data_IF_971661635553
#
_entry.id   IF_971661635553
#
_cell.length_a   1.000
_cell.length_b   1.000
_cell.length_c   1.000
_cell.angle_alpha   90.00
_cell.angle_beta   90.00
_cell.angle_gamma   90.00
#
_symmetry.space_group_name_H-M   'P 1'
#
loop_
_entity.id
_entity.type
_entity.pdbx_description
1 polymer ?
#
# COMPACT_ATOMS: atom_id res chain seq x y z
N UNK A 1 24.31 -15.76 3.66
CA UNK A 1 23.87 -14.47 3.56
C UNK A 1 25.47 -13.65 3.48
N UNK A 2 25.60 -13.39 1.80
CA UNK A 2 27.01 -12.33 1.95
C UNK A 2 26.47 -11.05 2.44
N UNK A 3 27.90 -10.44 2.42
CA UNK A 3 27.87 -8.78 3.19
C UNK A 3 27.32 -7.77 2.09
N UNK A 4 26.86 -8.00 0.66
CA UNK A 4 26.18 -7.12 0.15
C UNK A 4 24.77 -7.68 0.72
N UNK A 5 24.17 -8.59 0.99
CA UNK A 5 23.00 -9.00 1.37
C UNK A 5 22.47 -8.81 2.63
N UNK A 6 23.55 -8.40 3.21
CA UNK A 6 23.39 -8.19 5.11
C UNK A 6 23.17 -6.51 5.11
N UNK A 7 24.06 -5.64 4.04
CA UNK A 7 23.98 -4.31 4.14
C UNK A 7 22.49 -3.98 3.26
N UNK A 8 22.31 -4.78 2.46
CA UNK A 8 20.64 -4.64 1.81
C UNK A 8 19.70 -4.59 3.04
N UNK A 9 19.82 -5.67 3.82
CA UNK A 9 18.93 -5.78 4.64
C UNK A 9 18.57 -4.99 5.87
N UNK A 10 20.40 -4.04 5.70
CA UNK A 10 20.16 -3.12 6.98
C UNK A 10 19.83 -1.93 6.95
N UNK A 11 19.71 -1.47 5.08
CA UNK A 11 19.09 -0.36 4.20
C UNK A 11 17.31 -0.78 4.80
N UNK A 12 16.60 -1.94 4.32
CA UNK A 12 15.10 -1.93 4.44
C UNK A 12 14.91 -1.91 5.73
N UNK A 13 15.76 -2.58 6.88
CA UNK A 13 15.42 -2.12 8.21
C UNK A 13 15.39 -1.19 8.99
N UNK A 14 16.80 -0.27 8.43
CA UNK A 14 16.37 1.04 8.80
C UNK A 14 15.78 2.33 8.18
N UNK A 15 15.28 1.48 6.77
CA UNK A 15 14.45 2.58 5.87
C UNK A 15 12.82 2.23 6.72
N UNK A 16 12.15 1.16 7.39
CA UNK A 16 11.02 1.43 7.87
C UNK A 16 9.90 1.71 6.77
N UNK A 17 10.00 1.43 5.64
CA UNK A 17 9.16 2.68 4.82
C UNK A 17 9.61 1.52 3.25
N UNK A 18 8.35 1.02 2.14
CA UNK A 18 9.29 1.04 0.60
C UNK A 18 9.95 1.55 0.23
N UNK A 19 11.08 1.11 -0.29
CA UNK A 19 11.56 1.70 -0.66
C UNK A 19 11.74 1.28 -2.70
N UNK A 20 11.76 2.24 -3.56
CA UNK A 20 12.32 2.03 -5.06
C UNK A 20 13.01 1.47 -5.34
N UNK A 21 13.42 0.46 -6.54
CA UNK A 21 14.69 0.68 -7.53
C UNK A 21 15.94 1.83 -7.11
N UNK A 22 14.84 2.72 -7.77
CA UNK A 22 15.86 3.51 -8.36
C UNK A 22 16.39 4.51 -6.91
N UNK A 23 15.57 4.37 -5.66
CA UNK A 23 15.96 4.75 -4.29
C UNK A 23 17.42 3.91 -3.81
N UNK A 24 17.03 2.46 -3.90
CA UNK A 24 17.96 1.39 -3.74
C UNK A 24 19.13 1.83 -4.80
N UNK A 25 18.73 1.46 -6.10
CA UNK A 25 20.31 1.81 -6.69
C UNK A 25 20.87 3.27 -6.61
N UNK A 26 20.43 3.88 -6.36
CA UNK A 26 20.95 5.75 -6.08
C UNK A 26 22.33 5.22 -4.50
N UNK A 27 21.55 4.36 -3.21
CA UNK A 27 22.13 3.85 -1.93
C UNK A 27 23.17 3.06 -2.67
N UNK A 28 23.40 2.52 -3.01
CA UNK A 28 23.90 1.21 -3.38
C UNK A 28 25.34 1.77 -4.45
N UNK A 29 24.77 2.80 -4.97
CA UNK A 29 25.72 3.27 -6.43
C UNK A 29 25.73 1.85 -7.30
N UNK A 30 24.82 1.21 -7.60
CA UNK A 30 24.83 0.00 -8.60
C UNK A 30 23.61 0.41 -9.44
N UNK A 31 23.91 -0.49 -11.03
CA UNK A 31 22.51 -0.01 -11.28
C UNK A 31 21.36 -0.89 -10.84
N UNK A 32 20.17 -0.52 -11.63
CA UNK A 32 18.93 -0.63 -11.08
C UNK A 32 18.72 -2.34 -11.44
N UNK A 33 18.91 -2.69 -12.28
CA UNK A 33 18.72 -4.17 -12.52
C UNK A 33 19.63 -5.07 -12.24
N UNK A 34 21.19 -4.82 -11.16
CA UNK A 34 21.95 -5.35 -10.10
C UNK A 34 21.14 -5.12 -9.22
N UNK A 35 20.61 -4.28 -8.72
CA UNK A 35 19.92 -3.63 -7.21
C UNK A 35 18.80 -5.13 -7.14
N UNK A 36 18.07 -5.17 -8.39
CA UNK A 36 16.70 -6.17 -8.46
C UNK A 36 17.14 -7.55 -8.16
N UNK A 37 18.17 -7.64 -8.49
CA UNK A 37 18.81 -8.93 -8.68
C UNK A 37 19.04 -9.30 -7.40
N UNK A 38 19.79 -8.34 -6.75
CA UNK A 38 20.30 -8.62 -4.92
C UNK A 38 19.10 -8.63 -4.07
N UNK A 39 17.74 -7.82 -4.68
CA UNK A 39 16.86 -7.59 -3.50
C UNK A 39 16.31 -8.95 -3.90
N UNK A 40 16.21 -9.50 -4.74
CA UNK A 40 15.43 -11.16 -5.59
C UNK A 40 16.15 -12.01 -4.52
N UNK A 41 17.41 -12.08 -4.56
CA UNK A 41 18.36 -12.75 -4.12
C UNK A 41 18.28 -12.84 -2.42
N UNK A 42 17.89 -11.73 -1.68
CA UNK A 42 17.66 -11.93 -0.42
C UNK A 42 16.28 -11.66 0.01
N UNK A 43 15.11 -11.61 -1.19
CA UNK A 43 13.95 -12.31 -0.87
C UNK A 43 14.04 -14.03 -0.40
N UNK A 44 14.85 -14.69 -1.26
CA UNK A 44 14.93 -15.72 -1.44
C UNK A 44 15.53 -16.21 -0.03
N UNK A 45 16.72 -15.59 0.26
CA UNK A 45 17.10 -15.93 1.92
C UNK A 45 16.51 -15.81 2.75
N UNK A 46 15.49 -14.89 2.49
CA UNK A 46 14.24 -14.63 3.92
C UNK A 46 12.82 -15.65 3.76
N UNK A 47 12.81 -16.24 2.91
CA UNK A 47 11.28 -17.30 2.63
C UNK A 47 11.43 -18.44 3.63
N UNK A 48 12.46 -19.05 4.25
CA UNK A 48 12.03 -19.83 5.37
C UNK A 48 11.71 -19.49 7.10
N UNK A 49 11.81 -17.95 6.67
CA UNK A 49 11.29 -17.54 7.64
C UNK A 49 11.94 -17.43 8.94
N UNK A 50 13.32 -18.45 9.06
CA UNK A 50 14.51 -18.01 10.28
C UNK A 50 15.02 -16.88 10.56
N UNK A 51 15.01 -16.11 10.07
CA UNK A 51 15.54 -14.87 10.49
C UNK A 51 13.82 -13.79 10.86
N UNK A 52 12.97 -14.43 10.83
CA UNK A 52 11.76 -13.57 11.42
C UNK A 52 11.25 -12.98 10.46
N UNK A 53 11.64 -12.30 9.55
CA UNK A 53 11.27 -11.15 8.08
C UNK A 53 11.30 -11.66 7.11
N UNK A 54 10.13 -10.98 6.15
CA UNK A 54 10.56 -11.18 4.77
C UNK A 54 10.48 -10.12 4.14
N UNK A 55 10.81 -10.24 3.08
CA UNK A 55 10.63 -8.86 1.40
C UNK A 55 9.14 -8.88 1.20
N UNK A 56 8.71 -7.66 1.17
CA UNK A 56 7.19 -7.66 0.31
C UNK A 56 7.28 -6.74 -0.12
N UNK A 57 6.50 -6.51 -1.57
CA UNK A 57 6.53 -5.70 -2.77
C UNK A 57 5.51 -5.15 -2.62
N UNK A 58 5.72 -3.34 -2.97
CA UNK A 58 4.79 -2.49 -2.22
C UNK A 58 4.76 -1.53 -2.50
N UNK A 59 3.66 -1.11 -3.43
CA UNK A 59 3.31 0.71 -3.70
C UNK A 59 4.66 0.73 -4.82
N UNK A 60 5.23 0.37 -5.89
CA UNK A 60 6.35 -0.13 -6.65
C UNK A 60 7.93 -0.11 -6.17
N UNK A 61 7.74 -0.86 -4.54
CA UNK A 61 8.64 -0.68 -4.17
C UNK A 61 8.89 -1.92 -3.13
N UNK A 62 9.96 -2.11 -2.04
CA UNK A 62 10.20 -3.20 -1.85
C UNK A 62 10.01 -2.82 0.21
N UNK A 63 9.37 -3.41 1.09
CA UNK A 63 9.74 -3.59 2.53
C UNK A 63 10.03 -4.45 3.11
N UNK A 64 10.83 -4.77 4.09
CA UNK A 64 11.06 -5.30 4.82
C UNK A 64 9.80 -5.47 5.95
N UNK A 65 8.70 -6.74 6.25
CA UNK A 65 8.15 -7.32 7.11
C UNK A 65 8.40 -8.14 8.18
N UNK A 66 7.21 -8.34 8.60
CA UNK A 66 7.42 -9.53 9.64
C UNK A 66 7.29 -10.64 8.93
N UNK A 67 7.90 -11.95 8.92
CA UNK A 67 7.57 -12.94 8.24
C UNK A 67 6.34 -13.76 8.94
N UNK A 68 5.26 -14.46 7.81
CA UNK A 68 3.70 -14.27 8.39
C UNK A 68 3.50 -15.61 9.63
N UNK A 69 4.75 -16.58 9.52
CA UNK A 69 4.42 -17.30 10.44
C UNK A 69 4.80 -17.16 11.99
N UNK A 70 5.14 -15.66 12.09
CA UNK A 70 5.94 -14.96 13.52
C UNK A 70 4.51 -14.31 13.68
N UNK A 71 3.89 -13.78 13.06
CA UNK A 71 2.91 -12.47 13.18
C UNK A 71 1.86 -12.53 14.96
N UNK A 72 1.47 -14.04 14.63
CA UNK A 72 0.46 -14.14 15.88
C UNK A 72 1.39 -13.65 17.14
N UNK A 73 2.91 -13.83 16.89
CA UNK A 73 3.74 -13.77 18.29
C UNK A 73 3.62 -12.22 18.54
N UNK A 74 4.40 -12.09 17.53
CA UNK A 74 4.83 -10.46 17.15
C UNK A 74 3.27 -9.95 17.51
N UNK A 75 1.99 -10.16 17.50
CA UNK A 75 0.83 -9.27 17.56
C UNK A 75 0.56 -9.74 19.48
N UNK A 76 1.04 -11.33 19.88
CA UNK A 76 0.63 -11.14 21.22
C UNK A 76 1.74 -10.49 22.12
N UNK A 77 2.71 -9.75 21.50
CA UNK A 77 3.41 -8.69 22.59
C UNK A 77 3.19 -7.54 22.10
N UNK A 78 3.20 -6.90 21.23
CA UNK A 78 3.23 -5.20 20.65
C UNK A 78 1.50 -5.04 20.80
N UNK A 79 0.40 -5.92 21.05
CA UNK A 79 -1.27 -5.75 21.00
C UNK A 79 -1.40 -4.34 20.15
N UNK A 80 -0.97 -4.11 18.83
CA UNK A 80 -0.95 -3.44 17.69
C UNK A 80 -2.57 -2.96 17.62
N UNK A 81 -3.11 -1.89 17.56
CA UNK A 81 -4.36 -1.53 17.14
C UNK A 81 -3.93 -0.80 15.67
N UNK A 82 -4.23 -1.56 14.99
CA UNK A 82 -4.56 -1.26 13.09
C UNK A 82 -5.31 0.11 13.29
N UNK A 83 -5.65 1.15 12.50
CA UNK A 83 -6.51 2.02 12.73
C UNK A 83 -7.75 1.09 11.68
N UNK A 84 -8.35 1.43 12.19
CA UNK A 84 -9.89 0.69 11.77
C UNK A 84 -10.20 1.47 11.19
N UNK A 85 -10.67 1.73 9.80
CA UNK A 85 -11.51 2.28 8.32
C UNK A 85 -13.10 1.41 9.37
N UNK A 86 -14.10 2.76 9.06
CA UNK A 86 -15.29 2.55 9.12
C UNK A 86 -15.73 1.82 7.64
N UNK A 87 -16.75 0.61 8.15
CA UNK A 87 -17.18 0.48 6.74
C UNK A 87 -17.81 1.20 5.69
N UNK A 88 -18.61 2.29 6.20
CA UNK A 88 -18.67 3.83 5.42
C UNK A 88 -17.17 4.16 4.39
N UNK A 89 -16.02 4.44 5.46
CA UNK A 89 -14.72 4.72 5.01
C UNK A 89 -14.33 3.67 3.93
N UNK A 90 -14.67 2.41 4.12
CA UNK A 90 -13.97 1.15 3.38
C UNK A 90 -14.92 1.11 1.64
N UNK A 91 -16.18 1.71 1.61
CA UNK A 91 -16.77 1.85 0.72
C UNK A 91 -16.60 2.77 -0.10
N UNK A 92 -16.40 4.02 0.49
CA UNK A 92 -16.12 5.06 0.07
C UNK A 92 -14.45 4.97 -1.12
N UNK A 93 -13.60 4.31 -0.43
CA UNK A 93 -12.28 4.19 -0.83
C UNK A 93 -12.19 2.91 -1.79
N UNK A 94 -13.05 2.35 -1.97
CA UNK A 94 -13.36 1.13 -2.48
C UNK A 94 -13.49 2.09 -4.12
N UNK A 95 -14.41 2.70 -4.20
CA UNK A 95 -15.71 3.10 -4.71
C UNK A 95 -14.17 4.13 -5.52
N UNK A 96 -13.40 4.81 -4.92
CA UNK A 96 -12.22 5.46 -5.32
C UNK A 96 -11.52 4.47 -6.03
N UNK A 97 -10.91 3.67 -5.58
CA UNK A 97 -9.76 2.73 -5.95
C UNK A 97 -9.75 2.22 -7.38
N UNK A 98 -11.29 1.71 -7.26
CA UNK A 98 -11.64 0.89 -8.72
C UNK A 98 -12.37 2.23 -10.01
N UNK A 99 -12.63 3.13 -9.54
CA UNK A 99 -13.22 4.28 -10.48
C UNK A 99 -12.52 5.82 -10.38
N UNK A 100 -11.34 5.60 -9.98
CA UNK A 100 -10.60 7.07 -10.13
C UNK A 100 -9.85 7.38 -11.59
N UNK A 101 -9.63 8.48 -11.88
CA UNK A 101 -9.89 9.50 -11.34
C UNK A 101 -11.45 9.99 -11.26
N UNK A 102 -11.69 10.11 -10.08
CA UNK A 102 -13.40 10.24 -9.72
C UNK A 102 -14.20 11.37 -8.89
N UNK A 103 -15.02 12.08 -8.93
CA UNK A 103 -16.10 13.26 -8.62
C UNK A 103 -16.76 12.99 -7.17
N UNK A 104 -16.99 13.43 -6.08
CA UNK A 104 -17.60 13.24 -4.76
C UNK A 104 -19.03 13.39 -5.64
N UNK A 105 -20.21 13.72 -6.12
CA UNK A 105 -20.91 13.52 -6.62
C UNK A 105 -21.31 12.29 -7.26
N UNK A 106 -20.12 11.25 -8.33
CA UNK A 106 -20.42 10.44 -9.03
C UNK A 106 -19.85 9.22 -7.86
N UNK A 107 -19.44 9.57 -6.72
CA UNK A 107 -19.17 8.41 -5.19
C UNK A 107 -20.18 8.62 -4.69
N UNK A 108 -21.30 9.69 -4.50
CA UNK A 108 -22.70 9.92 -3.49
C UNK A 108 -23.53 9.18 -4.66
N UNK A 109 -23.35 9.01 -6.09
CA UNK A 109 -24.57 8.64 -7.15
C UNK A 109 -24.10 7.18 -6.55
N UNK A 110 -23.02 6.71 -6.98
CA UNK A 110 -22.95 4.81 -6.42
C UNK A 110 -23.53 4.24 -5.05
N UNK A 111 -23.35 5.14 -4.30
CA UNK A 111 -23.41 4.97 -2.87
C UNK A 111 -25.06 5.12 -2.31
N UNK A 112 -25.78 5.99 -3.26
CA UNK A 112 -26.96 6.68 -2.62
C UNK A 112 -27.42 7.04 -1.58
N UNK A 113 -26.16 8.12 -0.94
CA UNK A 113 -26.10 8.55 0.35
C UNK A 113 -24.68 9.36 0.34
N UNK A 114 -24.87 10.57 0.69
CA UNK A 114 -23.43 11.54 1.34
C UNK A 114 -22.47 11.22 1.73
N UNK A 115 -21.15 11.18 0.94
CA UNK A 115 -19.53 10.99 1.03
C UNK A 115 -18.75 12.17 2.09
N UNK A 116 -19.36 12.94 2.15
CA UNK A 116 -18.68 14.69 2.83
C UNK A 116 -17.93 13.84 3.79
N UNK A 117 -18.07 13.54 4.71
CA UNK A 117 -17.49 13.66 6.05
C UNK A 117 -16.60 12.19 5.83
N UNK A 118 -17.30 11.31 5.24
CA UNK A 118 -16.22 10.40 5.51
C UNK A 118 -14.95 10.48 3.91
N UNK A 119 -14.89 11.54 3.16
CA UNK A 119 -13.89 11.89 2.12
C UNK A 119 -13.25 12.61 2.55
N UNK A 120 -13.46 13.34 3.26
CA UNK A 120 -12.80 14.36 4.11
C UNK A 120 -11.77 13.58 5.36
N UNK A 121 -12.49 12.70 5.84
CA UNK A 121 -12.00 11.79 6.67
C UNK A 121 -10.33 10.58 5.75
N UNK A 122 -10.92 10.54 5.04
CA UNK A 122 -9.82 9.52 4.11
C UNK A 122 -8.49 10.76 3.75
N UNK A 123 -8.71 11.47 3.08
CA UNK A 123 -7.76 13.01 2.65
C UNK A 123 -7.24 13.05 3.82
N UNK A 124 -7.58 13.98 5.06
CA UNK A 124 -6.86 13.84 6.09
C UNK A 124 -6.13 12.28 6.75
N UNK A 125 -6.47 11.71 6.33
CA UNK A 125 -5.46 10.14 6.58
C UNK A 125 -4.75 9.58 5.25
N UNK A 126 -4.72 10.55 4.21
CA UNK A 126 -4.27 10.58 3.08
C UNK A 126 -4.00 9.48 2.49
N UNK A 127 -4.88 8.75 2.46
CA UNK A 127 -5.68 7.12 1.53
C UNK A 127 -6.08 8.04 0.32
N UNK A 128 -6.49 9.44 -0.12
CA UNK A 128 -7.15 9.73 -0.96
C UNK A 128 -6.63 10.91 -1.19
N UNK A 129 -6.53 11.52 -2.37
CA UNK A 129 -6.21 12.87 -2.56
C UNK A 129 -6.85 13.10 -3.95
N UNK A 130 -7.22 14.69 -3.93
CA UNK A 130 -7.04 15.63 -5.19
C UNK A 130 -6.43 16.00 -6.47
N UNK A 131 -6.37 15.12 -7.44
CA UNK A 131 -5.92 15.08 -8.58
C UNK A 131 -5.90 15.91 -9.74
N UNK A 132 -7.36 16.63 -9.30
CA UNK A 132 -7.29 17.38 -10.46
C UNK A 132 -8.90 18.51 -10.40
N UNK A 133 -9.62 18.92 -11.62
CA UNK A 133 -11.17 18.88 -11.69
C UNK A 133 -11.83 18.88 -12.83
N UNK A 134 -12.90 18.05 -12.80
CA UNK A 134 -13.27 17.56 -13.90
C UNK A 134 -14.18 18.83 -14.77
N UNK A 135 -13.54 19.27 -16.08
CA UNK A 135 -13.72 20.17 -16.95
C UNK A 135 -15.51 20.21 -17.41
N UNK A 136 -16.60 19.91 -16.64
CA UNK A 136 -18.03 20.16 -16.33
C UNK A 136 -18.57 21.56 -15.60
N UNK A 137 -19.51 21.70 -15.57
CA UNK A 137 -20.72 22.88 -14.68
C UNK A 137 -20.03 22.75 -13.42
N UNK A 138 -19.44 24.06 -12.34
CA UNK A 138 -19.03 23.66 -11.36
C UNK A 138 -18.24 22.96 -11.01
N UNK A 139 -17.25 22.35 -12.16
CA UNK A 139 -15.67 22.20 -11.82
C UNK A 139 -15.72 20.83 -10.74
N UNK A 140 -15.96 20.13 -10.20
CA UNK A 140 -16.29 19.41 -8.90
C UNK A 140 -14.57 18.73 -9.01
N UNK A 141 -13.98 18.63 -8.06
CA UNK A 141 -12.84 17.87 -7.36
C UNK A 141 -12.84 16.43 -8.01
N UNK A 142 -11.45 15.80 -8.89
CA UNK A 142 -11.40 14.49 -9.08
C UNK A 142 -10.66 14.10 -7.68
N UNK A 143 -10.84 12.95 -7.89
CA UNK A 143 -9.87 11.94 -6.05
C UNK A 143 -9.64 10.62 -6.67
N UNK A 144 -8.23 10.63 -6.55
CA UNK A 144 -7.33 9.17 -6.63
C UNK A 144 -6.98 8.66 -5.21
N UNK A 145 -6.77 7.15 -5.23
CA UNK A 145 -5.57 7.02 -3.93
C UNK A 145 -4.42 7.11 -4.06
N UNK A 146 -3.99 7.07 -3.15
CA UNK A 146 -2.18 7.65 -2.79
C UNK A 146 -1.39 6.26 -2.93
N UNK A 147 -0.04 6.47 -2.77
CA UNK A 147 0.87 5.69 -2.63
C UNK A 147 0.61 4.63 -0.83
N UNK A 148 0.10 5.70 0.12
CA UNK A 148 -0.38 5.07 1.29
C UNK A 148 -1.30 4.45 1.24
N UNK A 149 -2.45 4.32 0.01
CA UNK A 149 -3.08 3.21 0.07
C UNK A 149 -3.02 1.84 -0.28
N UNK A 150 -1.74 1.73 -1.23
CA UNK A 150 -1.27 0.81 -1.80
C UNK A 150 -0.32 0.27 -0.27
N UNK A 151 0.43 0.77 0.42
CA UNK A 151 1.13 0.49 1.30
C UNK A 151 0.22 -0.07 2.46
N UNK A 152 -1.03 0.55 2.67
CA UNK A 152 -2.24 -0.03 3.73
C UNK A 152 -2.63 -1.53 3.20
N UNK A 153 -2.79 -1.69 2.26
CA UNK A 153 -3.24 -2.67 1.64
C UNK A 153 -2.34 -3.73 0.99
N UNK A 154 -1.22 -3.71 0.84
CA UNK A 154 -0.57 -4.36 0.59
C UNK A 154 -0.36 -4.53 -0.81
N UNK A 155 -0.63 -3.67 -1.57
CA UNK A 155 -0.36 -3.97 -3.18
C UNK A 155 0.55 -3.21 -3.65
N UNK A 156 1.25 -3.56 -4.66
CA UNK A 156 2.84 -3.20 -5.36
C UNK A 156 1.93 -2.37 -6.34
N UNK A 157 0.67 -2.16 -7.23
CA UNK A 157 0.29 -1.39 -7.93
C UNK A 157 -1.36 -1.44 -7.88
N UNK A 158 -2.24 -0.90 -8.57
CA UNK A 158 -3.57 -1.03 -8.92
C UNK A 158 -3.96 -1.70 -9.23
N UNK A 159 -3.17 -2.30 -10.30
CA UNK A 159 -3.58 -3.54 -10.79
C UNK A 159 -3.41 -5.21 -10.15
N UNK A 160 -3.41 -4.85 -9.01
CA UNK A 160 -3.63 -6.16 -7.80
C UNK A 160 -4.77 -6.06 -7.27
N UNK A 161 -5.38 -4.99 -7.95
CA UNK A 161 -6.77 -4.77 -7.07
C UNK A 161 -7.78 -6.24 -7.36
N UNK A 162 -8.51 -7.16 -6.62
CA UNK A 162 -9.46 -8.04 -6.87
C UNK A 162 -10.10 -7.24 -8.20
N UNK A 163 -10.76 -8.15 -9.18
CA UNK A 163 -11.54 -7.97 -9.76
C UNK A 163 -12.79 -7.50 -8.98
N UNK A 164 -13.87 -6.76 -9.59
CA UNK A 164 -15.01 -6.01 -8.89
C UNK A 164 -16.02 -7.29 -8.81
N UNK A 165 -16.26 -8.25 -9.36
CA UNK A 165 -17.08 -9.69 -9.07
C UNK A 165 -17.29 -10.31 -7.99
N UNK A 166 -15.72 -10.23 -7.73
CA UNK A 166 -15.18 -10.62 -6.32
C UNK A 166 -15.83 -10.05 -4.74
N UNK A 167 -16.12 -8.82 -5.14
CA UNK A 167 -16.58 -7.30 -3.87
C UNK A 167 -15.36 -7.44 -3.04
N UNK A 168 -15.94 -6.00 -2.54
CA UNK A 168 -14.99 -4.82 -1.40
C UNK A 168 -14.63 -6.23 -0.51
N UNK A 169 -15.32 -7.40 -0.18
CA UNK A 169 -14.98 -8.30 1.05
C UNK A 169 -13.49 -9.40 1.41
N UNK A 170 -12.85 -9.14 0.21
CA UNK A 170 -11.23 -9.20 -0.02
C UNK A 170 -10.28 -8.25 0.81
N UNK A 171 -11.05 -6.84 1.02
CA UNK A 171 -10.41 -5.53 1.65
C UNK A 171 -10.96 -5.77 3.34
N UNK A 172 -11.41 -6.52 3.35
CA UNK A 172 -12.00 -6.46 4.75
C UNK A 172 -11.15 -8.13 5.68
N UNK A 173 -10.59 -8.93 4.98
CA UNK A 173 -9.65 -9.74 5.62
C UNK A 173 -8.50 -9.27 6.76
N UNK A 174 -9.21 -9.67 7.77
CA UNK A 174 -8.26 -9.61 9.07
C UNK A 174 -7.01 -9.94 9.53
#
# INVERSE_FOLDING_TARGET
>A
MNEDLAQLLAVFFAAGKPLTPAELARGLEAGEEETLRKVRELGRHLEDGVLGVALEEVAGGWRLIVHPRHVDRVQAVLRPRPPRLSPAALEVLAIVAYHQPITRPEIEAMRGKSSDGVLEGLLERGLVEAVGEKPVVGRPRLYATTQRFLELFGLASLDDLPPLEEGPALLLRD
#
